data_IF_529760192245
#
_entry.id   IF_529760192245
#
_cell.length_a   1.000
_cell.length_b   1.000
_cell.length_c   1.000
_cell.angle_alpha   90.00
_cell.angle_beta   90.00
_cell.angle_gamma   90.00
#
_symmetry.space_group_name_H-M   'P 1'
#
loop_
_entity.id
_entity.type
_entity.pdbx_description
1 polymer ?
#
# COMPACT_ATOMS: atom_id res chain seq x y z
N UNK A 1 25.69 8.59 6.20
CA UNK A 1 24.94 7.73 7.60
C UNK A 1 24.73 6.55 6.62
N UNK A 2 24.87 5.68 6.66
CA UNK A 2 24.46 4.33 6.29
C UNK A 2 23.06 4.00 6.75
N UNK A 3 22.00 4.04 5.85
CA UNK A 3 20.83 3.09 6.20
C UNK A 3 20.68 2.10 6.72
N UNK A 4 19.91 1.68 7.85
CA UNK A 4 19.80 0.20 7.86
C UNK A 4 18.93 -0.38 6.82
N UNK A 5 19.51 -1.30 6.85
CA UNK A 5 18.81 -2.21 5.92
C UNK A 5 17.25 -2.50 6.04
N UNK A 6 16.21 -1.53 5.08
CA UNK A 6 14.91 -1.43 5.49
C UNK A 6 14.35 -3.45 4.79
N UNK A 7 13.92 -3.90 5.93
CA UNK A 7 13.65 -5.18 5.50
C UNK A 7 12.03 -4.73 5.31
N UNK A 8 11.34 -5.05 3.52
CA UNK A 8 10.68 -4.81 3.91
C UNK A 8 9.53 -5.61 3.33
N UNK A 9 8.38 -6.31 4.25
CA UNK A 9 7.69 -7.64 3.93
C UNK A 9 6.44 -6.90 3.17
N UNK A 10 6.64 -7.57 1.85
CA UNK A 10 5.39 -7.29 0.90
C UNK A 10 4.32 -8.26 0.85
N UNK A 11 2.99 -7.60 1.40
CA UNK A 11 1.86 -8.33 1.09
C UNK A 11 1.12 -7.40 -0.16
N UNK A 12 1.10 -8.56 -1.06
CA UNK A 12 0.85 -8.81 -2.60
C UNK A 12 -0.96 -9.15 -2.29
N UNK A 13 -1.64 -7.96 -2.00
CA UNK A 13 -2.89 -8.25 -2.09
C UNK A 13 -3.69 -8.38 -3.20
N UNK A 14 -4.10 -9.79 -3.54
CA UNK A 14 -4.74 -9.62 -4.72
C UNK A 14 -6.13 -9.00 -4.90
N UNK A 15 -6.68 -8.36 -6.11
CA UNK A 15 -7.72 -7.93 -6.28
C UNK A 15 -8.19 -8.84 -6.77
N UNK A 16 -9.64 -9.88 -6.14
CA UNK A 16 -10.15 -10.79 -6.95
C UNK A 16 -10.74 -10.76 -8.09
N UNK A 17 -11.03 -9.77 -8.82
CA UNK A 17 -11.26 -9.34 -10.05
C UNK A 17 -10.46 -9.52 -10.91
N UNK A 18 -9.17 -9.37 -10.51
CA UNK A 18 -8.22 -9.37 -11.64
C UNK A 18 -6.76 -10.35 -11.87
N UNK A 19 -6.73 -11.44 -11.00
CA UNK A 19 -5.96 -12.50 -10.25
C UNK A 19 -4.93 -12.08 -10.44
N UNK A 20 -4.45 -11.46 -8.83
CA UNK A 20 -2.74 -11.57 -9.11
C UNK A 20 -2.62 -12.33 -7.51
N UNK A 21 -1.80 -13.09 -7.56
CA UNK A 21 -1.47 -14.24 -6.74
C UNK A 21 -0.62 -13.28 -4.96
N UNK A 22 -1.15 -13.73 -3.99
CA UNK A 22 -0.62 -13.85 -2.68
C UNK A 22 0.85 -13.70 -3.17
N UNK A 23 1.77 -13.01 -3.26
CA UNK A 23 2.81 -13.77 -2.92
C UNK A 23 3.67 -12.49 -2.16
N UNK A 24 4.14 -13.58 -0.38
CA UNK A 24 4.89 -12.59 0.47
C UNK A 24 6.31 -12.74 -0.02
N UNK A 25 7.34 -11.86 0.33
CA UNK A 25 8.48 -12.01 0.19
C UNK A 25 9.26 -10.86 0.49
N UNK A 26 10.81 -11.03 1.61
CA UNK A 26 11.25 -9.50 1.67
C UNK A 26 11.96 -9.14 0.65
N UNK A 27 11.58 -7.73 0.40
CA UNK A 27 12.09 -7.01 -0.80
C UNK A 27 12.74 -5.73 -0.16
N UNK A 28 13.75 -5.35 -0.76
CA UNK A 28 14.08 -4.17 -0.61
C UNK A 28 13.86 -3.33 -1.19
N UNK A 29 13.79 -1.73 -0.78
CA UNK A 29 12.79 -0.59 -0.38
C UNK A 29 13.22 0.06 -2.12
N UNK A 30 14.85 -0.21 -2.60
CA UNK A 30 14.60 -0.04 -3.96
C UNK A 30 14.08 -1.13 -5.20
N UNK A 31 13.94 -2.20 -4.92
CA UNK A 31 13.52 -2.82 -5.51
C UNK A 31 11.92 -2.78 -5.45
N UNK A 32 11.56 -2.73 -4.58
CA UNK A 32 9.97 -2.27 -4.40
C UNK A 32 9.44 -1.10 -5.21
N UNK A 33 10.42 0.07 -4.98
CA UNK A 33 10.04 1.10 -6.34
C UNK A 33 10.17 1.08 -7.51
N UNK A 34 11.21 0.02 -7.80
CA UNK A 34 11.55 -0.16 -9.05
C UNK A 34 10.36 -0.93 -9.57
N UNK A 35 10.12 -2.26 -8.98
CA UNK A 35 8.71 -2.60 -9.49
C UNK A 35 7.92 -2.00 -9.63
N UNK A 36 7.09 -1.11 -8.60
CA UNK A 36 5.80 0.02 -8.71
C UNK A 36 6.43 0.82 -10.18
N UNK A 37 7.17 1.21 -10.39
CA UNK A 37 7.21 2.17 -11.08
C UNK A 37 6.95 1.43 -12.70
N UNK A 38 7.73 -0.23 -12.71
CA UNK A 38 7.20 -0.84 -14.17
C UNK A 38 6.17 -1.06 -13.74
N UNK A 39 5.30 -1.46 -12.69
CA UNK A 39 3.81 -1.88 -12.86
C UNK A 39 2.82 -0.59 -13.25
N UNK A 40 3.15 0.66 -13.20
CA UNK A 40 2.70 2.17 -13.46
C UNK A 40 3.09 2.16 -14.77
N UNK A 41 4.16 2.08 -15.16
CA UNK A 41 4.26 2.30 -16.44
C UNK A 41 3.84 1.17 -17.59
N UNK A 42 3.47 -0.02 -16.90
CA UNK A 42 2.57 -0.98 -17.89
C UNK A 42 0.72 -0.50 -17.70
N UNK A 43 0.88 -0.48 -16.59
CA UNK A 43 -0.91 0.33 -16.90
C UNK A 43 -0.92 1.30 -17.61
N UNK A 44 0.12 2.35 -18.23
CA UNK A 44 -0.29 3.18 -19.38
C UNK A 44 0.10 4.60 -17.86
N UNK A 45 0.10 4.54 -16.77
CA UNK A 45 0.78 5.96 -15.97
C UNK A 45 1.47 6.66 -16.54
N UNK A 46 1.81 7.92 -16.86
CA UNK A 46 2.46 8.73 -17.25
C UNK A 46 3.62 9.43 -16.28
N UNK A 47 4.48 9.81 -16.66
CA UNK A 47 5.52 10.62 -15.94
C UNK A 47 6.09 10.08 -14.56
N UNK A 48 6.38 8.27 -14.67
CA UNK A 48 6.49 7.62 -13.82
C UNK A 48 8.07 7.75 -13.68
N UNK A 49 8.65 7.86 -12.97
CA UNK A 49 9.60 8.07 -12.48
C UNK A 49 10.08 7.69 -10.46
N UNK A 50 11.22 6.95 -10.34
CA UNK A 50 11.72 6.68 -9.61
C UNK A 50 12.71 8.20 -8.84
N UNK A 51 12.75 8.73 -7.87
CA UNK A 51 13.54 9.81 -7.49
C UNK A 51 14.64 9.39 -6.34
N UNK A 52 15.66 9.91 -6.14
CA UNK A 52 16.86 9.67 -4.93
C UNK A 52 16.00 9.05 -4.15
N UNK A 53 16.45 8.60 -3.35
CA UNK A 53 15.86 7.85 -1.71
C UNK A 53 14.26 7.13 -1.60
N UNK A 54 14.13 6.62 -3.35
CA UNK A 54 12.99 5.55 -3.51
C UNK A 54 11.56 6.15 -3.85
N UNK A 55 11.69 7.39 -3.58
CA UNK A 55 10.53 7.97 -3.90
C UNK A 55 9.94 7.87 -5.66
N UNK A 56 8.59 7.37 -5.45
CA UNK A 56 8.18 6.98 -6.76
C UNK A 56 6.60 7.83 -6.95
N UNK A 57 6.99 8.18 -8.25
CA UNK A 57 5.75 9.10 -8.85
C UNK A 57 4.76 8.75 -10.06
N UNK A 58 4.13 9.13 -9.92
CA UNK A 58 3.39 8.99 -11.77
C UNK A 58 2.10 9.83 -12.02
N UNK A 59 1.55 10.26 -13.06
CA UNK A 59 0.42 10.75 -13.66
C UNK A 59 -0.26 9.85 -14.38
N UNK A 60 -1.66 10.43 -14.09
CA UNK A 60 -3.11 10.01 -14.81
C UNK A 60 -3.87 11.20 -15.08
N UNK A 61 -3.77 11.42 -16.39
CA UNK A 61 -4.12 12.48 -17.18
C UNK A 61 -5.32 12.83 -16.91
N UNK A 62 -6.25 13.88 -16.89
CA UNK A 62 -7.46 14.19 -16.73
C UNK A 62 -8.17 13.44 -18.32
N UNK A 63 -9.61 12.73 -18.38
CA UNK A 63 -9.89 12.46 -19.60
C UNK A 63 -10.66 13.24 -19.88
N UNK A 64 -10.63 13.40 -21.50
CA UNK A 64 -11.20 14.71 -22.36
C UNK A 64 -12.47 14.86 -21.39
N UNK A 65 -12.41 16.60 -21.37
CA UNK A 65 -13.07 17.23 -20.85
C UNK A 65 -13.74 17.67 -19.20
N UNK A 66 -12.54 16.48 -18.88
CA UNK A 66 -12.04 17.10 -17.18
C UNK A 66 -11.19 17.45 -17.02
N UNK A 67 -10.33 18.25 -17.94
CA UNK A 67 -8.28 19.15 -18.02
C UNK A 67 -8.68 19.84 -16.41
N UNK A 68 -10.01 20.79 -16.73
CA UNK A 68 -10.35 21.58 -15.89
C UNK A 68 -10.87 21.21 -13.99
N UNK A 69 -10.64 20.12 -13.72
CA UNK A 69 -11.37 19.30 -12.28
C UNK A 69 -10.05 19.26 -11.36
N UNK A 70 -10.35 19.89 -10.11
CA UNK A 70 -9.50 19.84 -9.11
C UNK A 70 -8.20 18.25 -9.40
N UNK A 71 -7.14 18.71 -9.47
CA UNK A 71 -5.97 18.14 -9.52
C UNK A 71 -5.82 17.15 -7.77
N UNK A 72 -6.36 15.57 -7.96
CA UNK A 72 -6.15 15.25 -7.13
C UNK A 72 -4.56 14.06 -6.76
N UNK A 73 -4.46 14.41 -5.67
CA UNK A 73 -3.49 13.11 -5.25
C UNK A 73 -3.47 12.02 -4.52
N UNK A 74 -2.99 11.07 -4.54
CA UNK A 74 -3.07 9.88 -3.83
C UNK A 74 -1.54 9.58 -3.16
N UNK A 75 -1.05 9.22 -1.94
CA UNK A 75 0.18 9.03 -1.51
C UNK A 75 -0.09 7.52 -0.25
N UNK A 76 0.93 6.40 -0.78
CA UNK A 76 0.97 5.26 0.35
C UNK A 76 2.52 5.39 0.72
N UNK A 77 2.69 4.95 2.02
CA UNK A 77 4.00 4.71 2.13
C UNK A 77 4.32 3.14 2.11
N UNK A 78 5.59 3.10 1.25
CA UNK A 78 6.37 1.50 0.98
C UNK A 78 6.90 0.66 1.96
N UNK A 79 7.34 1.75 3.55
CA UNK A 79 8.16 1.03 4.18
C UNK A 79 7.19 0.46 5.24
N UNK A 80 7.61 -1.08 6.19
CA UNK A 80 7.15 -1.12 7.13
C UNK A 80 7.86 -0.98 8.72
N UNK A 81 7.28 -0.48 9.38
CA UNK A 81 7.77 -0.28 10.78
C UNK A 81 8.91 -1.79 11.04
N UNK A 82 10.29 -1.83 11.61
CA UNK A 82 11.51 -2.64 11.73
C UNK A 82 10.69 -3.46 13.32
N UNK A 83 10.62 -2.85 13.51
CA UNK A 83 9.82 -3.85 14.68
C UNK A 83 9.36 -5.54 14.30
N UNK A 84 9.26 -6.03 14.98
CA UNK A 84 8.50 -7.13 14.75
C UNK A 84 8.82 -7.98 12.95
N UNK A 85 9.83 -7.61 12.46
CA UNK A 85 9.60 -7.57 11.19
C UNK A 85 11.00 -8.29 10.67
N UNK A 86 11.61 -9.36 11.49
CA UNK A 86 12.77 -9.61 11.39
C UNK A 86 12.94 -11.16 10.62
N UNK A 87 11.54 -11.52 10.23
CA UNK A 87 11.41 -12.87 9.40
C UNK A 87 10.37 -12.65 8.76
N UNK A 88 9.97 -13.65 7.76
CA UNK A 88 8.97 -13.98 6.91
C UNK A 88 7.75 -13.62 7.45
N UNK A 89 6.69 -12.75 7.33
CA UNK A 89 5.22 -12.42 7.49
C UNK A 89 4.46 -13.57 6.97
N UNK A 90 3.94 -14.38 7.74
CA UNK A 90 3.02 -15.09 7.73
C UNK A 90 1.35 -14.91 7.81
N UNK A 91 0.52 -14.79 6.32
CA UNK A 91 -0.63 -14.31 6.70
C UNK A 91 -1.68 -15.07 7.05
N UNK A 92 -2.64 -14.85 7.33
CA UNK A 92 -3.47 -16.19 7.99
C UNK A 92 -5.12 -15.55 7.72
N UNK A 93 -5.79 -15.81 6.59
CA UNK A 93 -7.42 -15.59 6.14
C UNK A 93 -8.08 -15.70 7.20
N UNK A 94 -8.93 -15.21 7.46
CA UNK A 94 -9.84 -15.56 8.63
C UNK A 94 -11.59 -15.58 7.73
N UNK A 95 -11.88 -16.54 7.08
CA UNK A 95 -12.82 -16.10 6.44
C UNK A 95 -14.01 -16.06 7.12
N UNK A 96 -15.55 -15.55 6.98
CA UNK A 96 -16.48 -15.49 8.08
C UNK A 96 -16.69 -15.07 9.52
N UNK A 97 -15.42 -14.10 9.56
CA UNK A 97 -15.46 -13.58 11.12
C UNK A 97 -16.43 -13.63 12.29
N UNK A 98 -16.38 -14.11 13.16
CA UNK A 98 -17.34 -14.29 14.02
C UNK A 98 -17.51 -13.09 15.14
N UNK A 99 -17.23 -12.00 14.44
CA UNK A 99 -17.14 -10.70 15.45
C UNK A 99 -15.92 -11.04 17.10
N UNK A 100 -15.64 -12.28 17.61
CA UNK A 100 -15.21 -12.67 18.80
C UNK A 100 -13.56 -12.14 19.18
N UNK A 101 -12.88 -12.85 19.82
CA UNK A 101 -11.36 -12.81 19.80
C UNK A 101 -11.30 -13.76 19.07
N UNK A 102 -9.53 -12.92 18.41
CA UNK A 102 -9.20 -13.91 17.50
C UNK A 102 -7.66 -14.56 17.60
N UNK A 103 -7.84 -15.37 17.90
CA UNK A 103 -6.12 -16.01 18.34
C UNK A 103 -5.33 -15.72 17.03
N UNK A 104 -3.77 -15.54 17.17
CA UNK A 104 -2.98 -15.29 15.90
C UNK A 104 -2.10 -16.35 15.73
N UNK A 105 -2.61 -17.23 15.24
CA UNK A 105 -1.69 -18.17 15.04
C UNK A 105 -1.28 -19.17 16.15
N UNK A 106 -0.26 -19.97 16.38
CA UNK A 106 0.61 -20.52 17.20
C UNK A 106 1.30 -19.58 18.18
N UNK A 107 1.31 -18.32 18.15
CA UNK A 107 1.91 -17.33 18.68
C UNK A 107 1.86 -17.17 20.36
N UNK A 108 0.64 -17.46 20.61
CA UNK A 108 -0.18 -17.40 22.12
C UNK A 108 -0.83 -15.93 22.28
N UNK A 109 -0.76 -15.35 21.15
CA UNK A 109 -1.05 -13.94 21.23
C UNK A 109 -3.22 -14.13 20.73
N UNK A 110 -3.72 -13.06 20.97
CA UNK A 110 -5.05 -12.81 20.82
C UNK A 110 -4.78 -11.58 20.80
N UNK A 111 -6.01 -11.35 19.63
CA UNK A 111 -6.78 -9.79 19.43
C UNK A 111 -8.21 -10.02 19.93
N UNK A 112 -8.54 -9.06 21.20
CA UNK A 112 -9.47 -9.59 22.31
C UNK A 112 -10.37 -8.20 21.79
N UNK A 113 -11.79 -8.60 21.57
CA UNK A 113 -12.58 -7.63 21.65
C UNK A 113 -12.65 -6.22 23.02
N UNK A 114 -11.79 -6.49 23.94
CA UNK A 114 -11.52 -6.10 24.84
C UNK A 114 -10.64 -4.70 24.69
N UNK A 115 -9.74 -5.52 23.71
CA UNK A 115 -8.53 -4.38 23.55
C UNK A 115 -8.99 -3.79 21.69
N UNK A 116 -9.47 -4.10 21.44
CA UNK A 116 -10.07 -4.24 20.28
C UNK A 116 -11.93 -4.29 19.93
N UNK A 117 -11.85 -3.02 20.69
CA UNK A 117 -13.65 -2.83 20.41
C UNK A 117 -14.73 -3.30 19.40
N UNK A 118 -13.82 -2.71 18.41
CA UNK A 118 -14.57 -2.14 16.93
C UNK A 118 -14.45 -3.88 15.95
N UNK A 119 -14.12 -4.90 16.77
CA UNK A 119 -13.72 -6.43 15.92
C UNK A 119 -15.62 -6.87 16.17
N UNK A 120 -16.11 -6.86 16.82
CA UNK A 120 -17.47 -7.16 16.33
C UNK A 120 -18.05 -6.52 15.30
N UNK A 121 -17.92 -5.16 14.91
CA UNK A 121 -18.73 -4.88 13.68
C UNK A 121 -17.75 -4.99 12.72
N UNK A 122 -16.75 -5.98 12.32
CA UNK A 122 -16.47 -7.07 11.41
C UNK A 122 -16.97 -7.97 11.13
N UNK A 123 -17.89 -8.53 11.62
CA UNK A 123 -18.54 -10.14 11.86
C UNK A 123 -19.51 -10.18 10.36
N UNK A 124 -18.48 -11.61 10.08
CA UNK A 124 -18.91 -12.14 8.57
C UNK A 124 -18.16 -11.17 7.67
N UNK A 125 -17.09 -10.73 8.15
CA UNK A 125 -15.79 -10.25 6.95
C UNK A 125 -14.97 -11.23 6.71
N UNK A 126 -14.03 -11.21 5.92
CA UNK A 126 -12.87 -11.71 5.96
C UNK A 126 -11.80 -11.34 6.51
N UNK A 127 -11.08 -11.40 7.20
CA UNK A 127 -10.29 -10.69 7.70
C UNK A 127 -8.78 -11.34 7.04
N UNK A 128 -7.67 -10.64 7.38
CA UNK A 128 -6.05 -11.15 6.97
C UNK A 128 -5.23 -10.27 8.36
N UNK A 129 -4.97 -11.47 9.29
CA UNK A 129 -3.68 -11.27 10.02
C UNK A 129 -2.30 -11.81 9.96
N UNK A 130 -1.49 -11.61 10.90
CA UNK A 130 -0.38 -12.56 10.62
C UNK A 130 -0.86 -13.38 11.45
N UNK A 131 0.35 -14.66 11.70
CA UNK A 131 0.58 -15.99 12.97
C UNK A 131 0.68 -15.03 14.16
N UNK A 132 0.82 -14.12 14.51
CA UNK A 132 1.51 -12.98 15.84
C UNK A 132 2.67 -13.50 16.19
N UNK A 133 3.62 -13.70 15.09
CA UNK A 133 5.24 -13.55 15.58
C UNK A 133 5.34 -12.14 14.59
N UNK A 134 4.90 -11.73 13.42
CA UNK A 134 5.72 -10.34 12.91
C UNK A 134 4.17 -9.67 13.03
N UNK A 135 4.49 -8.15 12.21
CA UNK A 135 4.00 -7.21 11.87
C UNK A 135 3.43 -7.71 10.52
N UNK A 136 2.12 -7.45 10.08
CA UNK A 136 1.24 -7.91 8.60
C UNK A 136 2.06 -6.99 7.68
N UNK A 137 2.36 -5.87 8.24
CA UNK A 137 2.86 -4.88 7.03
C UNK A 137 1.81 -4.11 6.04
N UNK A 138 0.27 -4.11 6.40
CA UNK A 138 -0.56 -3.87 5.74
C UNK A 138 -0.47 -2.33 5.75
N UNK A 139 0.10 -1.85 6.71
CA UNK A 139 0.54 -0.14 7.07
C UNK A 139 1.86 -0.04 6.36
N UNK A 140 1.47 1.17 4.97
CA UNK A 140 0.77 1.12 4.00
C UNK A 140 0.91 0.35 2.99
N UNK A 141 1.10 -1.25 2.85
CA UNK A 141 0.77 -1.68 1.51
C UNK A 141 -0.95 -1.98 0.65
N UNK A 142 -1.75 -1.80 1.94
CA UNK A 142 -3.13 -1.82 1.52
C UNK A 142 -3.14 -0.73 0.26
N UNK A 143 -2.71 0.89 1.44
CA UNK A 143 -3.09 2.04 0.72
C UNK A 143 -2.37 1.49 -0.99
N UNK A 144 -1.14 1.32 -1.00
CA UNK A 144 -0.15 1.10 -2.67
C UNK A 144 -0.96 0.06 -3.58
N UNK A 145 -2.02 -0.85 -2.92
CA UNK A 145 -2.35 -1.88 -3.26
C UNK A 145 -4.21 -0.91 -3.84
N UNK A 146 -4.48 -0.32 -3.19
CA UNK A 146 -5.83 0.82 -3.82
C UNK A 146 -5.48 1.73 -4.67
N UNK A 147 -4.49 2.55 -4.43
CA UNK A 147 -3.99 3.45 -5.59
C UNK A 147 -3.95 2.41 -6.69
N UNK A 148 -3.03 1.50 -6.79
CA UNK A 148 -2.54 0.55 -7.78
C UNK A 148 -3.75 0.37 -8.88
N UNK A 149 -4.76 -0.24 -8.02
CA UNK A 149 -6.16 -1.19 -8.09
C UNK A 149 -7.21 0.03 -8.90
N UNK A 150 -7.07 1.15 -8.00
CA UNK A 150 -7.71 2.52 -8.51
C UNK A 150 -7.09 3.02 -10.06
N UNK A 151 -6.00 3.17 -10.40
CA UNK A 151 -5.25 3.65 -11.61
C UNK A 151 -5.72 2.36 -12.49
N UNK A 152 -5.96 1.05 -12.48
CA UNK A 152 -5.88 0.07 -13.35
C UNK A 152 -7.53 0.35 -13.55
N UNK A 153 -8.59 0.36 -12.68
CA UNK A 153 -9.85 0.49 -13.16
C UNK A 153 -10.08 1.99 -13.64
N UNK A 154 -9.21 3.10 -13.73
CA UNK A 154 -9.48 4.31 -14.04
C UNK A 154 -9.09 4.20 -15.89
N UNK A 155 -8.13 3.72 -16.01
CA UNK A 155 -7.17 3.15 -17.28
C UNK A 155 -7.93 2.38 -18.10
N UNK A 156 -8.14 1.38 -17.56
CA UNK A 156 -8.83 -0.14 -18.01
C UNK A 156 -10.20 0.04 -18.59
N UNK A 157 -11.32 0.52 -17.70
CA UNK A 157 -12.39 0.89 -17.38
C UNK A 157 -12.66 2.11 -17.95
N UNK A 158 -11.62 3.31 -18.65
CA UNK A 158 -12.04 4.45 -19.02
C UNK A 158 -13.19 5.73 -18.87
N UNK A 159 -12.80 5.37 -17.06
CA UNK A 159 -13.50 5.95 -15.73
C UNK A 159 -13.70 6.99 -16.20
N UNK A 160 -14.54 8.26 -16.53
CA UNK A 160 -13.88 9.78 -16.65
C UNK A 160 -13.52 10.16 -15.12
N UNK A 161 -12.58 11.02 -15.54
CA UNK A 161 -11.55 11.74 -14.14
C UNK A 161 -10.87 12.83 -14.19
N UNK A 162 -10.77 14.09 -13.38
CA UNK A 162 -9.75 15.05 -13.51
C UNK A 162 -8.36 14.36 -13.55
N UNK A 163 -7.22 15.26 -13.49
CA UNK A 163 -6.10 14.75 -13.36
C UNK A 163 -5.57 14.41 -12.09
N UNK A 164 -5.21 13.41 -11.84
CA UNK A 164 -4.68 12.33 -10.66
C UNK A 164 -3.08 12.14 -10.39
N UNK A 165 -2.19 12.91 -9.28
CA UNK A 165 -1.08 12.54 -9.27
C UNK A 165 -0.75 11.38 -8.23
N UNK A 166 0.09 10.28 -8.43
CA UNK A 166 0.40 9.15 -7.51
C UNK A 166 1.84 9.04 -6.74
N UNK A 167 1.57 9.12 -5.50
CA UNK A 167 3.11 8.93 -5.19
C UNK A 167 3.19 7.76 -4.33
N UNK A 168 4.61 7.59 -4.26
CA UNK A 168 4.43 6.10 -2.98
C UNK A 168 6.13 6.62 -2.68
N UNK A 169 6.19 6.95 -1.25
CA UNK A 169 6.84 7.15 -0.24
C UNK A 169 7.81 6.18 0.76
N UNK A 170 8.84 5.96 1.05
CA UNK A 170 9.83 5.64 2.03
C UNK A 170 9.32 6.56 3.34
N UNK A 171 10.32 5.26 4.24
CA UNK A 171 10.65 6.73 5.50
C UNK A 171 9.57 6.86 6.39
N UNK A 172 8.27 6.62 6.31
CA UNK A 172 7.27 7.15 7.06
C UNK A 172 7.74 6.40 8.49
N UNK A 173 7.44 5.12 8.48
CA UNK A 173 7.56 4.85 9.81
C UNK A 173 8.71 5.11 10.84
N UNK A 174 9.41 5.70 10.51
CA UNK A 174 10.51 6.78 11.03
C UNK A 174 10.18 8.54 10.84
N UNK A 175 9.68 8.37 10.77
CA UNK A 175 9.05 10.37 10.44
C UNK A 175 9.70 10.84 9.54
N UNK A 176 10.26 10.28 8.50
CA UNK A 176 11.00 10.86 7.42
C UNK A 176 10.33 11.34 6.06
N UNK A 177 9.31 10.44 5.91
CA UNK A 177 8.57 10.28 4.67
C UNK A 177 8.11 11.55 3.66
N UNK A 178 8.30 13.10 4.76
CA UNK A 178 8.18 13.94 3.71
C UNK A 178 9.72 14.81 3.24
N UNK A 179 10.81 14.25 3.91
CA UNK A 179 11.50 15.03 3.83
C UNK A 179 12.17 15.25 2.59
N UNK A 180 12.30 14.50 1.29
CA UNK A 180 12.62 14.85 0.64
C UNK A 180 11.37 14.65 -0.55
N UNK A 181 10.28 14.91 -0.15
CA UNK A 181 8.86 14.69 -1.19
C UNK A 181 8.94 16.19 -1.78
N UNK A 182 8.72 15.86 -3.04
CA UNK A 182 8.56 16.92 -4.12
C UNK A 182 7.18 17.88 -4.10
N UNK A 183 6.68 18.64 -3.23
CA UNK A 183 5.32 18.78 -3.49
C UNK A 183 5.01 19.38 -4.83
N UNK A 184 5.71 20.39 -5.90
CA UNK A 184 5.66 21.16 -6.97
C UNK A 184 5.62 20.20 -8.01
N UNK A 185 6.67 19.01 -8.18
CA UNK A 185 6.64 17.92 -8.99
C UNK A 185 5.43 16.96 -8.91
N UNK A 186 4.82 16.53 -7.60
CA UNK A 186 3.47 16.17 -7.41
C UNK A 186 2.38 16.80 -7.74
N UNK A 187 2.15 17.96 -7.46
CA UNK A 187 1.43 18.69 -8.48
C UNK A 187 0.02 18.84 -8.13
N UNK A 188 -0.43 18.04 -7.41
CA UNK A 188 -1.74 18.25 -6.47
C UNK A 188 -2.26 19.32 -5.97
N UNK A 189 -3.62 19.60 -5.82
CA UNK A 189 -4.17 20.52 -5.08
C UNK A 189 -4.71 20.00 -3.95
N UNK A 190 -5.14 18.57 -4.10
CA UNK A 190 -5.52 18.27 -2.60
C UNK A 190 -5.32 16.80 -2.81
N UNK A 191 -4.36 16.06 -1.55
CA UNK A 191 -3.78 15.08 -1.11
C UNK A 191 -4.45 13.84 -0.25
N UNK A 192 -4.78 12.61 -0.47
CA UNK A 192 -4.90 11.73 0.68
C UNK A 192 -3.92 10.75 0.82
#
# INVERSE_FOLDING_TARGET
VDHPEMVLGNLELESTQYGHDLTVAPIEGAVLADQLAEEMKALGVSDVRVEDKCYVYGKIPATKGYEGKTKLGFIAHMDTVSDYCDHDIIPVVHKNYDGGDLPLGTSGRTLTVKDFPHLPSLAGRTLITTDGTTVLGADDKAGVAEIMTMAEALIKENIPHGPISIAFTPDEEVGGGTDHFNVEKFGAQFAY
#
